data_IF_987392162686
#
_entry.id   IF_987392162686
#
_cell.length_a   1.000
_cell.length_b   1.000
_cell.length_c   1.000
_cell.angle_alpha   90.00
_cell.angle_beta   90.00
_cell.angle_gamma   90.00
#
_symmetry.space_group_name_H-M   'P 1'
#
loop_
_entity.id
_entity.type
_entity.pdbx_description
1 polymer ?
#
# COMPACT_ATOMS: atom_id res chain seq x y z
N UNK A 1 33.73 24.32 25.14
CA UNK A 1 33.42 23.12 24.50
C UNK A 1 31.89 23.29 24.59
N UNK A 2 31.00 24.29 23.58
CA UNK A 2 29.65 24.27 23.28
C UNK A 2 29.17 23.04 22.71
N UNK A 3 28.62 22.26 23.26
CA UNK A 3 27.84 20.97 22.61
C UNK A 3 27.17 21.76 22.03
N UNK A 4 26.64 21.80 20.46
CA UNK A 4 26.13 21.95 19.67
C UNK A 4 25.01 21.05 19.69
N UNK A 5 23.81 21.11 20.62
CA UNK A 5 22.66 20.78 20.42
C UNK A 5 22.30 20.96 19.57
N UNK A 6 22.20 20.52 18.23
CA UNK A 6 21.21 20.46 16.87
C UNK A 6 20.09 20.38 17.64
N UNK A 7 19.17 21.62 18.02
CA UNK A 7 17.67 21.04 18.03
C UNK A 7 16.97 20.36 16.96
N UNK A 8 16.95 19.33 16.69
CA UNK A 8 16.12 18.38 15.67
C UNK A 8 14.51 19.24 16.27
N UNK A 9 14.63 19.97 15.29
CA UNK A 9 12.51 20.44 15.25
C UNK A 9 12.22 18.91 14.29
N UNK A 10 11.80 18.15 15.44
CA UNK A 10 11.06 17.17 14.11
C UNK A 10 9.46 17.96 13.34
N UNK A 11 9.69 18.09 12.43
CA UNK A 11 9.01 18.29 11.83
C UNK A 11 7.57 18.10 11.76
N UNK A 12 6.85 18.91 12.15
CA UNK A 12 5.17 18.17 12.86
C UNK A 12 4.76 17.23 11.36
N UNK A 13 4.64 16.25 11.81
CA UNK A 13 3.80 15.23 10.33
C UNK A 13 2.34 15.90 9.94
N UNK A 14 2.39 16.02 8.42
CA UNK A 14 1.21 16.13 8.02
C UNK A 14 0.51 15.07 7.35
N UNK A 15 -0.94 14.96 7.69
CA UNK A 15 -1.54 14.55 7.40
C UNK A 15 -2.91 14.34 6.54
N UNK A 16 -2.55 13.19 5.46
CA UNK A 16 -3.68 13.17 4.41
C UNK A 16 -5.40 13.42 4.66
N UNK A 17 -5.89 14.85 3.81
CA UNK A 17 -7.13 14.58 3.76
C UNK A 17 -8.48 13.13 3.58
N UNK A 18 -8.26 11.87 4.10
CA UNK A 18 -8.86 10.68 4.12
C UNK A 18 -9.00 10.23 5.09
N UNK A 19 -10.24 8.99 4.97
CA UNK A 19 -11.08 8.47 6.33
C UNK A 19 -10.42 7.59 6.85
N UNK A 20 -9.09 7.81 7.31
CA UNK A 20 -7.75 7.04 8.24
C UNK A 20 -7.60 8.17 9.38
N UNK A 21 -7.71 7.43 10.72
CA UNK A 21 -6.97 8.19 11.65
C UNK A 21 -5.07 8.50 11.49
N UNK A 22 -5.11 9.76 12.11
CA UNK A 22 -3.63 9.80 11.93
C UNK A 22 -2.67 8.85 12.93
N UNK A 23 -2.89 7.71 13.32
CA UNK A 23 -2.25 6.69 13.75
C UNK A 23 -1.89 5.58 12.83
N UNK A 24 -3.22 5.72 11.85
CA UNK A 24 -3.22 4.70 10.69
C UNK A 24 -2.16 5.18 9.76
N UNK A 25 -2.29 6.59 9.62
CA UNK A 25 -1.26 6.87 8.36
C UNK A 25 0.38 7.41 9.18
N UNK A 26 0.49 7.22 10.34
CA UNK A 26 1.84 7.05 10.54
C UNK A 26 2.13 5.84 10.66
N UNK A 27 1.51 4.54 10.94
CA UNK A 27 1.77 3.55 9.59
C UNK A 27 2.31 3.45 8.82
N UNK A 28 1.16 3.97 7.96
CA UNK A 28 1.37 4.11 6.28
C UNK A 28 3.06 4.98 6.04
N UNK A 29 2.88 6.03 6.82
CA UNK A 29 4.46 6.94 6.68
C UNK A 29 5.59 5.86 7.39
N UNK A 30 5.71 5.21 7.88
CA UNK A 30 6.97 4.48 8.88
C UNK A 30 7.24 3.20 8.17
N UNK A 31 6.05 2.35 7.30
CA UNK A 31 6.17 1.67 6.38
C UNK A 31 6.76 2.06 4.93
N UNK A 32 6.37 3.20 4.35
CA UNK A 32 6.81 3.78 3.44
C UNK A 32 8.19 4.08 3.97
N UNK A 33 8.75 4.94 4.63
CA UNK A 33 10.13 5.24 4.78
C UNK A 33 10.82 3.82 4.99
N UNK A 34 10.73 2.90 5.90
CA UNK A 34 11.18 1.42 5.84
C UNK A 34 11.43 0.97 4.11
N UNK A 35 10.17 1.16 3.63
CA UNK A 35 10.25 0.45 2.25
C UNK A 35 10.67 1.52 1.00
N UNK A 36 10.92 2.21 1.48
CA UNK A 36 10.96 3.12 0.17
C UNK A 36 9.95 3.52 -0.80
N UNK A 37 8.98 3.45 -0.74
CA UNK A 37 7.34 4.02 -1.09
C UNK A 37 6.86 5.10 -0.76
N UNK A 38 6.37 5.57 -1.80
CA UNK A 38 5.33 7.06 -1.75
C UNK A 38 4.22 6.85 -1.00
N UNK A 39 4.09 7.51 0.14
CA UNK A 39 2.99 7.58 0.76
C UNK A 39 1.21 7.69 0.22
N UNK A 40 1.48 7.90 -0.95
CA UNK A 40 0.40 8.64 -1.55
C UNK A 40 -0.08 7.16 -2.46
N UNK A 41 0.61 6.63 -3.23
CA UNK A 41 0.93 5.11 -3.69
C UNK A 41 0.21 3.87 -2.81
N UNK A 42 0.45 4.37 -1.81
CA UNK A 42 -0.29 3.13 -0.48
C UNK A 42 -1.88 3.67 -0.57
N UNK A 43 -1.92 4.83 0.01
CA UNK A 43 -3.26 5.43 0.16
C UNK A 43 -4.43 5.06 -1.16
N UNK A 44 -3.18 5.09 -2.72
CA UNK A 44 -4.52 4.98 -3.51
C UNK A 44 -4.75 3.48 -3.58
N UNK A 45 -4.00 2.67 -3.38
CA UNK A 45 -3.94 1.02 -2.99
C UNK A 45 -4.82 0.99 -2.40
N UNK A 46 -4.88 1.78 -1.27
CA UNK A 46 -6.13 1.26 0.00
C UNK A 46 -7.66 1.88 -0.51
N UNK A 47 -7.07 3.49 -0.96
CA UNK A 47 -8.80 4.01 -1.56
C UNK A 47 -9.54 2.85 -2.57
N UNK A 48 -8.38 2.24 -3.63
CA UNK A 48 -9.17 1.26 -4.56
C UNK A 48 -9.82 0.17 -4.07
N UNK A 49 -8.78 -0.32 -3.24
CA UNK A 49 -9.04 -1.97 -3.14
C UNK A 49 -10.64 -2.05 -1.73
N UNK A 50 -10.54 -0.70 -0.79
CA UNK A 50 -11.36 -1.22 0.67
C UNK A 50 -12.13 0.53 0.40
N UNK A 51 -11.66 1.24 0.02
CA UNK A 51 -12.35 2.48 0.25
C UNK A 51 -12.09 2.85 1.46
N UNK A 52 -11.40 2.26 2.32
CA UNK A 52 -10.83 3.11 3.66
C UNK A 52 -11.91 2.16 4.52
N UNK A 53 -12.18 1.40 4.07
CA UNK A 53 -12.70 0.23 5.19
C UNK A 53 -11.98 -0.62 5.56
N UNK A 54 -11.05 -0.86 7.33
CA UNK A 54 -10.52 -1.16 7.83
C UNK A 54 -10.57 -2.98 7.84
N UNK A 55 -11.65 -3.18 7.99
CA UNK A 55 -12.33 -4.91 7.92
C UNK A 55 -13.03 -5.38 6.96
N UNK A 56 -12.99 -4.45 5.59
CA UNK A 56 -12.98 -4.71 4.44
C UNK A 56 -13.07 -6.11 3.99
N UNK A 57 -13.79 -7.28 3.66
CA UNK A 57 -14.14 -8.44 2.92
C UNK A 57 -14.58 -8.51 1.50
N UNK A 58 -13.88 -9.00 0.56
CA UNK A 58 -14.44 -9.37 -0.72
C UNK A 58 -15.65 -10.28 -0.27
N UNK A 59 -16.56 -10.02 -1.81
CA UNK A 59 -17.95 -10.56 -1.30
C UNK A 59 -17.65 -11.94 -1.71
N UNK A 60 -16.61 -12.96 -2.05
CA UNK A 60 -16.04 -14.20 -1.83
C UNK A 60 -15.43 -14.79 -0.85
N UNK A 61 -15.47 -13.55 0.38
CA UNK A 61 -14.42 -14.25 1.48
C UNK A 61 -12.80 -14.18 1.15
N UNK A 62 -12.37 -13.76 -0.38
CA UNK A 62 -11.01 -14.22 -0.35
C UNK A 62 -9.67 -13.06 -0.08
N UNK A 63 -10.60 -11.67 0.38
CA UNK A 63 -9.20 -10.54 0.10
C UNK A 63 -9.78 -9.71 1.19
N UNK A 64 -9.07 -9.50 2.10
CA UNK A 64 -9.37 -8.86 3.33
C UNK A 64 -8.19 -7.85 3.77
N UNK A 65 -9.33 -6.84 4.46
CA UNK A 65 -8.40 -5.91 5.23
C UNK A 65 -8.67 -4.65 4.18
N UNK A 66 -7.74 -3.50 4.47
CA UNK A 66 -7.43 -1.94 4.03
C UNK A 66 -6.75 -2.67 2.28
N UNK A 67 -5.81 -2.97 2.18
CA UNK A 67 -5.09 -3.41 1.04
C UNK A 67 -5.95 -4.42 0.47
N UNK A 68 -6.96 -5.75 0.98
CA UNK A 68 -7.18 -6.30 -0.02
C UNK A 68 -6.09 -7.36 0.35
N UNK A 69 -5.87 -8.12 1.55
CA UNK A 69 -4.34 -8.96 1.25
C UNK A 69 -5.49 -10.58 0.60
N UNK A 70 -5.04 -11.05 -0.37
CA UNK A 70 -5.58 -12.05 -0.73
C UNK A 70 -5.28 -13.10 0.16
N UNK A 71 -6.21 -14.42 0.09
CA UNK A 71 -6.07 -15.55 1.28
C UNK A 71 -4.33 -16.40 0.49
N UNK A 72 -4.82 -16.17 -0.67
CA UNK A 72 -3.83 -17.28 -1.00
C UNK A 72 -2.11 -16.85 -0.57
N UNK A 73 -1.56 -16.13 -0.10
CA UNK A 73 -0.91 -15.44 0.08
C UNK A 73 -0.74 -15.65 1.69
N UNK A 74 -1.72 -15.30 2.45
CA UNK A 74 -2.13 -15.86 3.75
C UNK A 74 -0.59 -16.89 4.33
N UNK A 75 -0.54 -17.71 4.15
CA UNK A 75 0.30 -18.99 4.33
C UNK A 75 2.00 -18.25 4.26
N UNK A 76 2.27 -17.33 3.31
CA UNK A 76 3.60 -16.64 2.70
C UNK A 76 3.96 -15.68 3.79
N UNK A 77 2.96 -15.05 3.62
CA UNK A 77 3.13 -13.74 4.74
C UNK A 77 3.06 -13.34 6.05
N UNK A 78 2.55 -15.04 6.71
CA UNK A 78 2.83 -15.56 8.16
C UNK A 78 4.29 -15.96 8.33
N UNK A 79 4.75 -16.34 7.47
CA UNK A 79 6.27 -17.29 7.60
C UNK A 79 7.01 -16.44 7.49
N UNK A 80 6.79 -15.05 6.28
CA UNK A 80 8.02 -14.04 5.94
C UNK A 80 8.03 -12.93 6.71
N UNK A 81 6.60 -12.51 7.51
CA UNK A 81 6.20 -11.04 7.87
C UNK A 81 5.80 -11.62 9.80
N UNK A 82 5.59 -12.36 9.85
CA UNK A 82 4.88 -13.00 11.08
C UNK A 82 3.34 -12.51 11.41
N UNK A 83 3.35 -12.36 10.35
CA UNK A 83 1.36 -11.42 10.40
C UNK A 83 0.28 -12.90 10.32
N UNK A 84 -0.37 -12.72 11.94
CA UNK A 84 -1.48 -13.17 13.05
C UNK A 84 -2.65 -12.91 12.52
N UNK A 85 -3.00 -11.62 12.20
CA UNK A 85 -4.57 -11.24 11.89
C UNK A 85 -4.20 -9.91 10.34
N UNK A 86 -4.62 -10.79 9.92
CA UNK A 86 -4.82 -10.04 8.08
C UNK A 86 -5.97 -8.85 7.92
N UNK A 87 -6.81 -8.58 8.92
CA UNK A 87 -8.20 -7.75 9.76
C UNK A 87 -7.43 -6.67 10.11
N UNK A 88 -6.03 -6.58 11.07
CA UNK A 88 -5.61 -5.91 11.96
C UNK A 88 -4.86 -4.87 10.93
N UNK A 89 -5.11 -3.48 10.96
CA UNK A 89 -5.27 -2.34 10.17
C UNK A 89 -3.44 -2.61 9.82
N UNK A 90 -2.82 -2.99 11.08
CA UNK A 90 -0.85 -2.39 11.05
C UNK A 90 -0.34 -3.55 10.07
N UNK A 91 -0.93 -4.91 10.23
CA UNK A 91 -0.05 -6.36 9.74
C UNK A 91 -0.96 -6.14 8.31
N UNK A 92 -2.33 -5.62 8.13
CA UNK A 92 -2.51 -5.63 6.73
C UNK A 92 -1.88 -4.65 6.00
N UNK A 93 -1.76 -3.58 6.13
CA UNK A 93 -0.42 -2.58 5.98
C UNK A 93 0.76 -2.92 5.26
N UNK A 94 1.16 -3.84 6.65
CA UNK A 94 2.58 -4.01 6.17
C UNK A 94 2.74 -5.30 4.77
N UNK A 95 1.43 -5.92 4.82
CA UNK A 95 1.32 -7.22 4.29
C UNK A 95 1.46 -6.61 2.88
N UNK A 96 0.56 -5.36 2.54
CA UNK A 96 0.26 -4.98 1.14
C UNK A 96 1.46 -4.60 0.70
N UNK A 97 2.16 -3.45 1.76
CA UNK A 97 3.19 -2.48 1.55
C UNK A 97 4.48 -3.59 1.50
N UNK A 98 5.26 -4.56 1.86
CA UNK A 98 5.96 -5.99 1.28
C UNK A 98 5.43 -6.22 0.46
N UNK A 99 4.34 -6.65 -0.50
CA UNK A 99 4.25 -7.17 -1.42
C UNK A 99 4.80 -6.80 -2.48
N UNK A 100 3.61 -4.96 -2.36
CA UNK A 100 4.55 -3.78 -4.07
C UNK A 100 5.81 -3.88 -3.84
N UNK A 101 6.50 -3.62 -2.42
CA UNK A 101 7.94 -3.43 -2.95
C UNK A 101 8.77 -4.77 -3.39
N UNK A 102 8.44 -6.29 -3.07
CA UNK A 102 8.51 -7.01 -3.82
C UNK A 102 8.64 -7.01 -5.13
N UNK A 103 7.14 -7.03 -5.57
CA UNK A 103 7.07 -6.67 -7.42
C UNK A 103 8.05 -5.87 -7.74
N UNK A 104 8.24 -4.86 -7.17
CA UNK A 104 8.80 -3.39 -7.81
C UNK A 104 10.55 -3.61 -7.99
N UNK A 105 10.78 -4.64 -6.94
CA UNK A 105 11.94 -5.03 -7.17
C UNK A 105 12.48 -5.96 -8.06
N UNK A 106 11.07 -6.72 -8.51
CA UNK A 106 11.15 -8.06 -9.67
C UNK A 106 11.35 -7.21 -10.79
N UNK A 107 10.49 -6.32 -11.01
CA UNK A 107 9.58 -6.29 -12.53
C UNK A 107 10.57 -5.01 -12.83
N UNK A 108 10.78 -3.77 -11.71
CA UNK A 108 11.52 -2.25 -11.81
C UNK A 108 10.42 -1.42 -12.47
N UNK A 109 9.10 -1.70 -12.59
CA UNK A 109 7.76 -0.68 -13.27
C UNK A 109 6.85 -1.19 -12.34
N UNK A 110 6.31 0.46 -12.06
CA UNK A 110 5.57 0.32 -11.22
C UNK A 110 4.28 -0.04 -11.79
N UNK A 111 3.77 0.08 -12.96
CA UNK A 111 2.48 -0.44 -13.31
C UNK A 111 2.43 -1.18 -13.70
N UNK A 112 3.70 -2.31 -14.08
CA UNK A 112 3.33 -3.99 -13.78
C UNK A 112 3.60 -4.65 -12.39
N UNK A 113 3.81 -3.97 -11.72
CA UNK A 113 3.55 -4.28 -10.04
C UNK A 113 2.53 -3.93 -9.74
N UNK A 114 2.11 -3.13 -9.76
CA UNK A 114 0.65 -2.98 -9.96
C UNK A 114 -1.06 -3.27 -10.46
N UNK A 115 0.15 -4.11 -11.39
CA UNK A 115 -1.05 -5.15 -12.74
C UNK A 115 -0.82 -6.34 -11.96
N UNK A 116 -0.13 -6.69 -11.19
CA UNK A 116 0.60 -8.64 -10.69
C UNK A 116 0.00 -8.15 -9.30
N UNK A 117 0.18 -7.17 -8.30
CA UNK A 117 -0.95 -7.22 -7.33
C UNK A 117 -2.36 -7.24 -7.55
N UNK A 118 -2.56 -6.69 -8.37
CA UNK A 118 -4.45 -6.79 -8.65
C UNK A 118 -4.86 -8.24 -9.45
N UNK A 119 -4.14 -8.68 -10.38
CA UNK A 119 -4.63 -9.56 -10.99
C UNK A 119 -3.21 -10.86 -11.00
N UNK A 120 -2.76 -10.84 -9.88
CA UNK A 120 -1.37 -12.12 -10.04
C UNK A 120 -0.41 -11.47 -10.56
N UNK A 121 0.93 -12.46 -10.93
CA UNK A 121 1.77 -12.40 -12.09
C UNK A 121 1.29 -12.95 -13.09
N UNK A 122 0.91 -13.96 -13.07
CA UNK A 122 0.10 -14.70 -14.32
C UNK A 122 -0.69 -14.40 -14.80
N UNK A 123 -1.37 -13.51 -14.14
CA UNK A 123 -2.98 -12.45 -15.17
C UNK A 123 -1.83 -11.31 -15.65
N UNK A 124 -1.17 -10.71 -14.79
CA UNK A 124 -0.90 -9.46 -15.50
C UNK A 124 0.19 -9.60 -16.60
N UNK A 125 1.24 -10.94 -16.52
CA UNK A 125 2.01 -11.54 -17.95
C UNK A 125 0.95 -11.80 -19.38
N UNK A 126 0.11 -12.58 -19.10
CA UNK A 126 -0.86 -12.62 -19.66
C UNK A 126 -1.72 -11.22 -20.71
N UNK A 127 -2.53 -10.17 -19.61
CA UNK A 127 -2.34 -9.34 -20.24
C UNK A 127 -1.33 -8.54 -21.03
N UNK A 128 0.15 -8.51 -20.91
CA UNK A 128 1.01 -8.21 -21.33
C UNK A 128 1.13 -8.87 -22.75
N UNK A 129 0.70 -10.12 -23.21
CA UNK A 129 1.09 -10.95 -23.89
C UNK A 129 0.40 -10.64 -25.22
N UNK A 130 -1.05 -10.25 -24.42
CA UNK A 130 -1.84 -9.69 -25.76
C UNK A 130 -2.16 -8.31 -25.66
N UNK A 131 -1.05 -7.03 -25.59
CA UNK A 131 -0.93 -6.07 -25.85
C UNK A 131 -1.42 -4.91 -24.59
N UNK A 132 -1.51 -5.02 -23.52
CA UNK A 132 -2.49 -4.67 -22.67
C UNK A 132 -1.20 -4.29 -21.35
N UNK A 133 -0.77 -3.00 -21.66
CA UNK A 133 0.81 -2.11 -21.15
C UNK A 133 0.23 -1.33 -19.93
N UNK A 134 -1.32 -0.72 -19.54
CA UNK A 134 -2.28 -0.30 -18.44
C UNK A 134 -3.40 -1.41 -18.30
N UNK A 135 -3.98 -1.30 -16.99
CA UNK A 135 -5.49 -1.15 -16.86
C UNK A 135 -6.21 0.13 -16.27
N UNK A 136 -7.06 -0.12 -16.15
CA UNK A 136 -8.77 0.71 -15.54
C UNK A 136 -8.08 0.57 -13.78
N UNK A 137 -7.57 -0.55 -13.36
CA UNK A 137 -6.98 -0.70 -11.77
C UNK A 137 -5.99 0.25 -12.02
N UNK A 138 -4.72 0.20 -12.80
CA UNK A 138 -3.35 1.19 -12.85
C UNK A 138 -3.95 2.55 -12.87
N UNK A 139 -4.49 3.01 -14.15
CA UNK A 139 -5.04 4.19 -14.25
C UNK A 139 -5.57 4.79 -12.92
N UNK A 140 -6.34 4.05 -12.41
CA UNK A 140 -7.22 4.85 -11.40
C UNK A 140 -6.12 4.89 -10.07
N UNK A 141 -4.94 4.05 -9.71
CA UNK A 141 -4.00 4.54 -8.65
C UNK A 141 -3.53 5.48 -9.29
N UNK A 142 -3.09 5.44 -10.22
CA UNK A 142 -2.21 7.21 -10.59
C UNK A 142 -3.54 8.31 -10.80
N UNK A 143 -4.35 8.34 -10.86
CA UNK A 143 -5.46 9.36 -10.66
C UNK A 143 -5.23 9.40 -9.08
N UNK A 144 -5.96 8.38 -8.20
CA UNK A 144 -5.78 8.65 -6.96
C UNK A 144 -4.91 9.36 -6.02
N UNK A 145 -3.27 9.03 -6.76
CA UNK A 145 -1.92 9.54 -6.32
C UNK A 145 -2.25 10.69 -6.28
N UNK A 146 -2.23 11.34 -7.45
CA UNK A 146 -2.55 12.74 -8.10
C UNK A 146 -3.85 13.81 -7.32
N UNK A 147 -4.91 13.26 -6.35
CA UNK A 147 -5.65 13.83 -5.68
C UNK A 147 -5.59 13.85 -4.46
N UNK A 148 -4.58 13.08 -3.86
CA UNK A 148 -4.70 13.48 -2.16
C UNK A 148 -4.08 14.88 -1.82
N UNK A 149 -5.05 15.39 -0.83
CA UNK A 149 -4.47 16.53 -0.02
C UNK A 149 -4.20 16.48 1.04
N UNK A 150 -3.21 17.19 1.90
CA UNK A 150 -2.82 17.57 3.36
C UNK A 150 -4.20 18.14 4.27
N UNK A 151 -4.42 17.96 5.01
CA UNK A 151 -5.33 18.68 5.78
C UNK A 151 -5.29 20.07 6.16
N UNK A 152 -5.85 20.42 6.14
CA UNK A 152 -5.73 21.96 6.42
C UNK A 152 -4.97 21.87 8.18
N UNK A 153 -4.29 23.58 8.72
CA UNK A 153 -3.95 23.18 9.73
C UNK A 153 -4.85 24.10 10.42
#
# INVERSE_FOLDING_TARGET
LAVLNEIYTEEERKYYDVPLSDGIQDIIFDLCEKYELEPTLILAVIKKESRFVIDAMSSDGRCYGLMQIHRINHNRLRETLGITDFLDPQQNIHAGVFMIRELLDKYEDLTMALMCYNSGETGARNQIKIGIISTYYTRKIYEYMSEFKFKDN
#
